data_IF_373026031847
#
_entry.id   IF_373026031847
#
_cell.length_a   1.000
_cell.length_b   1.000
_cell.length_c   1.000
_cell.angle_alpha   90.00
_cell.angle_beta   90.00
_cell.angle_gamma   90.00
#
_symmetry.space_group_name_H-M   'P 1'
#
loop_
_entity.id
_entity.type
_entity.pdbx_description
1 polymer ?
#
# COMPACT_ATOMS: atom_id res chain seq x y z
N UNK A 1 8.52 -32.07 15.50
CA UNK A 1 9.80 -31.00 16.01
C UNK A 1 8.96 -29.71 14.72
N UNK A 2 8.41 -28.63 15.22
CA UNK A 2 7.87 -27.34 14.45
C UNK A 2 7.68 -26.26 15.08
N UNK A 3 7.86 -26.33 16.38
CA UNK A 3 7.84 -24.69 17.65
C UNK A 3 8.77 -24.32 17.41
N UNK A 4 9.66 -24.17 17.00
CA UNK A 4 10.93 -23.03 17.58
C UNK A 4 10.98 -22.39 16.18
N UNK A 5 10.71 -22.73 14.77
CA UNK A 5 10.44 -21.39 13.71
C UNK A 5 9.54 -20.46 14.04
N UNK A 6 8.15 -21.06 14.86
CA UNK A 6 6.76 -20.26 14.61
C UNK A 6 7.53 -18.96 15.99
N UNK A 7 7.97 -19.70 17.19
CA UNK A 7 8.37 -18.78 18.10
C UNK A 7 9.35 -17.39 17.84
N UNK A 8 10.55 -17.76 16.68
CA UNK A 8 11.17 -16.80 16.09
C UNK A 8 10.40 -16.04 15.20
N UNK A 9 9.61 -16.02 14.45
CA UNK A 9 8.83 -15.28 13.52
C UNK A 9 7.69 -14.37 14.28
N UNK A 10 6.94 -14.78 15.38
CA UNK A 10 6.43 -14.20 16.60
C UNK A 10 7.40 -12.94 17.22
N UNK A 11 8.42 -13.51 17.43
CA UNK A 11 9.20 -12.55 18.13
C UNK A 11 9.27 -10.87 17.42
N UNK A 12 10.08 -11.66 16.22
CA UNK A 12 10.15 -10.38 14.84
C UNK A 12 8.95 -9.87 14.22
N UNK A 13 7.93 -10.25 14.79
CA UNK A 13 6.37 -9.12 14.27
C UNK A 13 5.76 -9.15 15.42
N UNK A 14 6.11 -8.96 16.68
CA UNK A 14 5.71 -8.85 17.64
C UNK A 14 3.98 -9.37 17.71
N UNK A 15 3.73 -10.42 17.53
CA UNK A 15 2.49 -11.27 17.06
C UNK A 15 1.42 -10.43 16.18
N UNK A 16 2.29 -9.52 14.89
CA UNK A 16 1.75 -9.39 13.88
C UNK A 16 1.71 -10.50 12.81
N UNK A 17 0.93 -11.01 12.15
CA UNK A 17 0.45 -11.49 11.31
C UNK A 17 0.82 -10.67 9.40
N UNK A 18 1.96 -11.41 8.59
CA UNK A 18 2.76 -10.38 8.00
C UNK A 18 2.42 -11.34 6.35
N UNK A 19 2.54 -11.01 5.37
CA UNK A 19 2.80 -11.32 3.85
C UNK A 19 3.54 -12.21 3.69
N UNK A 20 5.15 -11.59 4.34
CA UNK A 20 6.60 -12.60 4.30
C UNK A 20 6.49 -13.31 5.66
N UNK A 21 5.53 -13.11 6.51
CA UNK A 21 5.34 -14.40 7.67
C UNK A 21 4.64 -15.39 7.11
N UNK A 22 3.51 -15.05 6.78
CA UNK A 22 2.61 -16.05 5.84
C UNK A 22 3.41 -16.81 4.43
N UNK A 23 4.19 -16.38 3.38
CA UNK A 23 4.95 -16.74 2.68
C UNK A 23 5.86 -17.63 2.73
N UNK A 24 6.52 -17.30 4.15
CA UNK A 24 7.69 -18.19 4.98
C UNK A 24 7.06 -19.38 5.44
N UNK A 25 5.52 -19.54 5.94
CA UNK A 25 5.32 -20.48 6.54
C UNK A 25 4.53 -21.34 5.58
N UNK A 26 4.62 -21.18 3.94
CA UNK A 26 4.38 -22.12 2.91
C UNK A 26 2.45 -21.61 3.03
N UNK A 27 2.01 -20.67 3.50
CA UNK A 27 0.84 -20.54 3.52
C UNK A 27 -0.02 -19.41 2.72
N UNK A 28 0.95 -19.10 1.85
CA UNK A 28 0.59 -17.70 0.54
C UNK A 28 1.85 -18.15 -0.42
N UNK A 29 1.15 -19.04 -1.97
CA UNK A 29 2.10 -19.07 -2.81
C UNK A 29 3.03 -18.06 -3.30
N UNK A 30 4.30 -18.02 -3.79
CA UNK A 30 4.84 -16.53 -4.54
C UNK A 30 4.27 -16.17 -5.51
N UNK A 31 4.13 -15.25 -5.77
CA UNK A 31 4.03 -14.57 -6.91
C UNK A 31 2.16 -13.95 -6.82
N UNK A 32 1.80 -14.43 -5.42
CA UNK A 32 -0.10 -14.15 -5.32
C UNK A 32 0.28 -12.71 -4.09
N UNK A 33 -1.13 -12.38 -4.09
CA UNK A 33 -1.51 -11.02 -3.49
C UNK A 33 -2.38 -11.66 -3.16
N UNK A 34 -2.10 -10.72 -1.74
CA UNK A 34 -2.60 -10.90 -0.11
C UNK A 34 -3.27 -9.34 0.17
N UNK A 35 -4.36 -9.49 0.38
CA UNK A 35 -4.88 -7.77 1.03
C UNK A 35 -5.29 -8.22 2.39
N UNK A 36 -5.95 -7.93 3.56
CA UNK A 36 -6.08 -7.78 4.59
C UNK A 36 -7.73 -7.93 4.42
N UNK A 37 -8.48 -9.13 4.88
CA UNK A 37 -10.00 -9.19 4.55
C UNK A 37 -10.61 -7.98 5.08
N UNK A 38 -10.03 -7.17 6.61
CA UNK A 38 -10.79 -5.74 6.89
C UNK A 38 -10.35 -4.93 6.41
N UNK A 39 -9.52 -4.56 5.21
CA UNK A 39 -9.33 -3.91 4.70
C UNK A 39 -10.31 -2.52 4.45
N UNK A 40 -11.23 -3.07 3.65
CA UNK A 40 -12.17 -1.86 4.05
C UNK A 40 -13.23 -1.41 4.84
N UNK A 41 -13.63 -2.65 5.76
CA UNK A 41 -14.18 -2.31 6.84
C UNK A 41 -13.53 -1.34 8.13
N UNK A 42 -11.96 -1.68 7.78
CA UNK A 42 -11.11 -0.58 8.92
C UNK A 42 -10.75 0.62 8.29
N UNK A 43 -11.98 0.96 7.36
CA UNK A 43 -11.99 2.51 6.64
C UNK A 43 -10.68 2.84 5.67
N UNK A 44 -9.62 2.22 5.28
CA UNK A 44 -8.83 2.56 4.45
C UNK A 44 -9.09 2.73 3.19
N UNK A 45 -9.77 2.24 2.82
CA UNK A 45 -10.50 2.61 1.27
C UNK A 45 -11.29 4.47 0.68
N UNK A 46 -10.88 4.74 2.27
CA UNK A 46 -11.77 6.32 2.03
C UNK A 46 -10.43 6.81 2.21
N UNK A 47 -9.35 6.54 2.73
CA UNK A 47 -8.28 7.81 3.54
C UNK A 47 -6.99 7.69 2.54
N UNK A 48 -6.83 6.44 1.48
CA UNK A 48 -5.95 6.19 0.44
C UNK A 48 -6.14 6.51 -0.90
N UNK A 49 -5.45 7.80 -1.14
CA UNK A 49 -5.00 7.76 -3.02
C UNK A 49 -5.62 6.67 -3.58
N UNK A 50 -6.13 7.07 -4.78
CA UNK A 50 -6.15 5.95 -6.13
C UNK A 50 -4.74 5.23 -6.25
N UNK A 51 -3.53 5.75 -6.31
CA UNK A 51 -2.13 5.46 -6.38
C UNK A 51 -2.23 4.17 -5.80
N UNK A 52 -2.48 4.31 -4.34
CA UNK A 52 -2.23 3.42 -3.17
C UNK A 52 -2.86 2.59 -3.28
N UNK A 53 -4.63 2.65 -3.59
CA UNK A 53 -5.66 1.58 -3.76
C UNK A 53 -5.35 0.53 -5.04
N UNK A 54 -4.75 1.33 -6.24
CA UNK A 54 -4.23 1.06 -7.21
C UNK A 54 -3.42 -0.15 -7.17
N UNK A 55 -2.21 0.35 -6.86
CA UNK A 55 -1.06 -0.40 -6.34
C UNK A 55 -0.93 -1.83 -5.42
N UNK A 56 -1.97 -1.49 -4.08
CA UNK A 56 -1.64 -2.42 -3.31
C UNK A 56 -1.65 -3.65 -3.64
N UNK A 57 -2.22 -4.10 -4.91
CA UNK A 57 -2.28 -5.97 -5.00
C UNK A 57 -0.84 -6.38 -5.52
N UNK A 58 -0.33 -5.06 -6.68
CA UNK A 58 1.07 -4.99 -6.79
C UNK A 58 2.03 -5.32 -6.31
N UNK A 59 1.66 -4.49 -4.86
CA UNK A 59 3.01 -4.09 -3.61
C UNK A 59 3.13 -5.48 -3.24
N UNK A 60 1.77 -6.33 -2.76
CA UNK A 60 1.62 -7.65 -1.63
C UNK A 60 2.60 -8.02 -2.63
N UNK A 61 2.32 -8.97 -4.48
CA UNK A 61 2.60 -9.52 -5.03
C UNK A 61 4.38 -9.06 -4.79
N UNK A 62 4.75 -8.30 -4.52
CA UNK A 62 6.25 -8.14 -4.40
C UNK A 62 6.65 -8.44 -3.47
N UNK A 63 5.81 -8.60 -2.08
CA UNK A 63 5.93 -9.13 -1.08
C UNK A 63 6.28 -10.62 -1.02
N UNK A 64 5.15 -11.23 -1.71
CA UNK A 64 5.03 -12.66 -1.46
C UNK A 64 6.03 -13.18 -2.85
N UNK A 65 6.56 -12.76 -3.57
CA UNK A 65 7.98 -12.76 -4.50
C UNK A 65 9.23 -12.27 -3.59
N UNK A 66 9.54 -11.90 -3.00
CA UNK A 66 10.73 -11.83 -1.72
C UNK A 66 11.51 -10.70 -2.57
N UNK A 67 10.64 -9.68 -2.88
CA UNK A 67 11.72 -8.16 -4.12
C UNK A 67 12.05 -7.88 -2.59
N UNK A 68 13.08 -7.06 -2.93
CA UNK A 68 14.01 -5.98 -2.19
C UNK A 68 13.38 -5.00 -2.56
N UNK A 69 13.29 -3.40 -1.84
CA UNK A 69 12.85 -1.96 -1.92
C UNK A 69 13.09 -1.96 -3.61
N UNK A 70 14.05 -1.65 -3.56
CA UNK A 70 14.89 -1.64 -5.04
C UNK A 70 13.84 -1.73 -6.15
N UNK A 71 13.90 -3.65 -5.82
CA UNK A 71 13.23 -4.30 -6.54
C UNK A 71 11.49 -3.99 -6.89
N UNK A 72 11.07 -3.67 -5.60
CA UNK A 72 9.74 -3.50 -5.50
C UNK A 72 8.97 -2.01 -6.11
N UNK A 73 9.97 -1.09 -6.14
CA UNK A 73 10.12 0.21 -6.92
C UNK A 73 9.84 -0.16 -8.14
N UNK A 74 11.14 -0.63 -9.16
CA UNK A 74 10.83 -0.92 -10.27
C UNK A 74 9.41 -1.93 -10.63
N UNK A 75 9.53 -2.66 -10.24
CA UNK A 75 8.29 -4.13 -10.14
C UNK A 75 7.05 -2.83 -10.24
N UNK A 76 6.83 -2.02 -9.14
CA UNK A 76 5.71 -0.80 -9.09
C UNK A 76 5.48 -0.39 -10.32
N UNK A 77 6.61 0.64 -10.72
CA UNK A 77 6.35 1.24 -11.98
C UNK A 77 6.22 0.44 -13.21
N UNK A 78 6.33 -0.43 -13.07
CA UNK A 78 6.39 -1.22 -14.66
C UNK A 78 4.59 -1.71 -14.33
N UNK A 79 4.24 -1.53 -13.02
CA UNK A 79 2.79 -1.65 -13.10
C UNK A 79 1.76 -1.10 -13.07
N UNK A 80 2.38 0.55 -12.97
CA UNK A 80 1.83 1.70 -13.21
C UNK A 80 1.67 2.32 -14.16
N UNK A 81 0.19 2.48 -14.50
CA UNK A 81 -0.67 3.10 -15.59
C UNK A 81 0.14 4.04 -16.09
N UNK A 82 0.03 5.19 -17.62
CA UNK A 82 0.70 6.47 -17.34
C UNK A 82 -0.02 7.32 -16.83
N UNK A 83 -1.71 7.62 -16.22
CA UNK A 83 -2.31 8.30 -15.37
C UNK A 83 -2.57 8.25 -14.05
N UNK A 84 -1.61 7.16 -13.73
CA UNK A 84 -2.15 7.19 -11.94
C UNK A 84 -1.52 8.02 -11.26
N UNK A 85 -0.86 9.14 -11.43
CA UNK A 85 -0.33 9.88 -10.82
C UNK A 85 -1.58 11.43 -11.95
N UNK A 86 -2.25 11.39 -11.38
CA UNK A 86 -2.99 12.35 -12.57
C UNK A 86 -1.96 13.99 -12.22
N UNK A 87 -1.33 14.15 -13.40
CA UNK A 87 -0.66 15.19 -13.93
C UNK A 87 -1.92 16.33 -14.81
N UNK A 88 -2.28 17.41 -14.00
CA UNK A 88 -3.11 18.06 -14.58
C UNK A 88 -3.34 17.57 -16.21
N UNK A 89 -4.49 17.38 -16.88
CA UNK A 89 -4.62 17.34 -18.13
C UNK A 89 -4.39 18.76 -18.64
N UNK A 90 -3.60 18.78 -19.61
CA UNK A 90 -3.47 19.70 -20.78
C UNK A 90 -4.48 19.38 -21.60
N UNK A 91 -5.12 20.68 -22.10
CA UNK A 91 -6.58 20.85 -22.50
C UNK A 91 -6.58 19.91 -23.90
N UNK A 92 -7.25 18.97 -24.68
CA UNK A 92 -7.05 18.29 -26.18
C UNK A 92 -8.23 17.09 -26.06
N UNK A 93 -8.62 16.49 -25.32
CA UNK A 93 -9.95 15.80 -25.53
C UNK A 93 -11.01 15.75 -25.14
N UNK A 94 -12.15 16.23 -26.48
CA UNK A 94 -13.40 16.07 -25.70
C UNK A 94 -13.72 15.07 -25.12
N UNK A 95 -14.06 14.85 -23.73
CA UNK A 95 -14.29 13.95 -23.12
C UNK A 95 -16.25 13.96 -23.36
N UNK A 96 -16.74 12.47 -23.06
CA UNK A 96 -18.22 11.92 -22.99
C UNK A 96 -18.71 13.03 -21.73
N UNK A 97 -19.74 13.48 -21.82
CA UNK A 97 -20.54 13.96 -20.75
C UNK A 97 -20.31 13.30 -19.30
N UNK A 98 -20.10 11.76 -19.79
CA UNK A 98 -20.41 10.66 -18.86
C UNK A 98 -18.65 10.68 -18.05
N UNK A 99 -18.23 10.49 -19.00
CA UNK A 99 -16.71 10.80 -18.34
C UNK A 99 -15.73 12.10 -17.64
N UNK A 100 -16.77 13.27 -18.12
CA UNK A 100 -16.83 14.93 -17.02
C UNK A 100 -17.19 14.52 -15.84
N UNK A 101 -18.72 13.74 -15.71
CA UNK A 101 -19.16 13.50 -14.54
C UNK A 101 -18.18 12.31 -13.36
N UNK A 102 -17.87 11.03 -14.21
CA UNK A 102 -16.75 10.55 -13.69
C UNK A 102 -15.64 11.02 -12.55
N UNK A 103 -14.98 11.95 -14.00
CA UNK A 103 -13.90 12.56 -13.45
C UNK A 103 -14.10 13.78 -12.02
N UNK A 104 -15.35 14.22 -12.79
CA UNK A 104 -15.47 15.22 -11.12
C UNK A 104 -15.31 14.29 -10.02
N UNK A 105 -16.33 13.21 -9.49
CA UNK A 105 -16.49 13.02 -8.75
C UNK A 105 -15.19 12.15 -8.50
N UNK A 106 -14.34 11.42 -9.02
CA UNK A 106 -12.91 11.53 -8.93
C UNK A 106 -12.01 12.08 -8.50
N UNK A 107 -12.17 13.53 -9.08
CA UNK A 107 -11.55 14.56 -8.60
C UNK A 107 -11.61 15.31 -7.43
N UNK A 108 -13.15 15.14 -6.95
CA UNK A 108 -13.39 15.80 -5.54
C UNK A 108 -13.44 14.55 -4.29
N UNK A 109 -13.10 13.26 -4.68
CA UNK A 109 -12.43 12.30 -3.65
C UNK A 109 -11.19 12.41 -3.69
N UNK A 110 -10.07 12.85 -4.56
CA UNK A 110 -8.95 12.49 -4.52
C UNK A 110 -8.28 14.34 -3.64
N UNK A 111 -9.19 15.31 -4.32
CA UNK A 111 -9.11 16.91 -3.26
C UNK A 111 -9.49 16.26 -1.97
N UNK A 112 -10.19 15.91 -1.39
CA UNK A 112 -10.29 15.51 0.12
C UNK A 112 -9.83 14.75 0.46
N UNK A 113 -9.21 13.65 0.21
CA UNK A 113 -8.06 13.11 0.43
C UNK A 113 -7.11 13.35 0.82
N UNK A 114 -6.77 14.16 -0.29
CA UNK A 114 -5.54 14.78 0.12
C UNK A 114 -5.26 15.61 0.81
N UNK A 115 -6.35 16.75 1.08
CA UNK A 115 -6.79 17.77 2.20
C UNK A 115 -6.28 17.35 3.92
N UNK A 116 -7.18 15.52 3.55
CA UNK A 116 -6.82 14.83 5.16
C UNK A 116 -5.74 14.54 5.23
N UNK A 117 -4.86 13.88 4.16
CA UNK A 117 -3.24 13.33 4.58
C UNK A 117 -2.74 14.65 5.18
N UNK A 118 -2.69 15.99 3.99
CA UNK A 118 -2.14 17.18 4.39
C UNK A 118 -2.62 17.89 5.75
N UNK A 119 -3.63 17.39 6.09
CA UNK A 119 -3.77 17.57 7.86
C UNK A 119 -3.17 16.80 8.48
N UNK A 120 -3.05 16.02 8.46
CA UNK A 120 -2.18 14.82 9.45
C UNK A 120 -0.90 14.65 9.47
N UNK A 121 -0.32 15.44 8.54
CA UNK A 121 1.23 15.66 8.02
C UNK A 121 1.77 14.90 7.11
N UNK A 122 0.72 14.50 6.44
CA UNK A 122 1.43 13.33 5.43
C UNK A 122 1.06 14.15 3.79
N UNK A 123 2.37 13.93 3.17
CA UNK A 123 1.70 14.25 1.33
C UNK A 123 1.32 13.13 0.40
N UNK A 124 0.55 14.17 -0.24
CA UNK A 124 -0.34 13.46 -1.27
C UNK A 124 1.01 12.51 -2.45
N UNK A 125 0.55 11.25 -2.78
CA UNK A 125 1.91 10.65 -3.20
C UNK A 125 1.52 11.28 -5.22
N UNK A 126 2.94 11.55 -5.42
CA UNK A 126 3.85 11.70 -6.92
C UNK A 126 4.17 11.34 -7.38
N UNK A 127 4.64 10.08 -6.48
CA UNK A 127 5.66 8.88 -7.34
C UNK A 127 5.58 7.48 -6.35
N UNK A 128 6.15 6.70 -7.24
CA UNK A 128 5.96 5.45 -6.51
C UNK A 128 6.66 5.05 -5.31
N UNK A 129 7.58 5.81 -5.34
CA UNK A 129 8.49 5.84 -3.75
C UNK A 129 7.39 6.50 -3.10
N UNK A 130 6.29 7.88 -3.22
CA UNK A 130 5.62 8.14 -2.25
C UNK A 130 4.30 7.15 -2.10
N UNK A 131 4.06 6.51 -2.77
CA UNK A 131 3.44 5.74 -2.43
C UNK A 131 3.67 4.35 -1.64
N UNK A 132 4.77 3.86 -1.59
CA UNK A 132 5.06 3.18 -0.36
C UNK A 132 5.56 4.05 0.55
N UNK A 133 5.96 4.84 1.15
CA UNK A 133 6.68 5.80 1.73
C UNK A 133 5.30 5.92 2.53
N UNK A 134 3.73 6.28 2.12
CA UNK A 134 2.46 6.15 2.54
C UNK A 134 1.72 4.61 3.47
N UNK A 135 2.52 4.09 2.47
CA UNK A 135 2.09 2.65 3.62
C UNK A 135 2.70 2.26 4.86
N UNK A 136 4.11 2.79 4.59
CA UNK A 136 4.78 2.38 5.36
C UNK A 136 4.50 3.81 6.83
N UNK A 137 4.31 4.98 6.47
CA UNK A 137 4.01 5.75 7.33
C UNK A 137 2.76 5.86 7.76
N UNK A 138 1.40 5.20 7.34
CA UNK A 138 0.36 4.79 7.71
C UNK A 138 0.22 3.49 8.62
N UNK A 139 1.42 2.69 8.74
CA UNK A 139 1.78 1.42 9.51
C UNK A 139 0.97 0.63 8.36
N UNK A 140 0.68 0.26 7.57
CA UNK A 140 0.14 -0.72 6.38
C UNK A 140 1.65 -1.80 6.30
N UNK A 141 2.26 -0.94 5.88
CA UNK A 141 3.56 -1.72 5.82
C UNK A 141 5.12 -1.42 6.51
N UNK A 142 6.44 -1.91 6.64
CA UNK A 142 7.35 -1.58 7.30
C UNK A 142 8.42 -2.47 6.55
N UNK A 143 9.15 -1.73 6.84
CA UNK A 143 10.95 -2.26 6.32
C UNK A 143 11.77 -2.88 7.43
N UNK A 144 12.75 -4.05 6.44
CA UNK A 144 12.98 -4.84 7.14
C UNK A 144 14.72 -5.32 6.22
N UNK A 145 15.75 -5.39 7.38
CA UNK A 145 16.53 -4.58 6.71
C UNK A 145 17.64 -6.40 7.21
N UNK A 146 18.09 -7.06 6.33
CA UNK A 146 18.56 -8.59 6.27
C UNK A 146 20.22 -8.64 6.64
N UNK A 147 20.98 -9.04 6.46
CA UNK A 147 22.03 -9.28 7.10
C UNK A 147 22.80 -9.06 6.55
N UNK A 148 22.96 -9.01 5.11
CA UNK A 148 23.18 -8.32 4.06
C UNK A 148 23.21 -6.62 3.70
N UNK A 149 22.62 -5.96 4.61
CA UNK A 149 22.36 -5.00 4.59
C UNK A 149 20.78 -4.39 3.61
N UNK A 150 20.39 -5.29 2.85
CA UNK A 150 19.23 -5.01 1.66
C UNK A 150 18.07 -4.86 2.49
N UNK A 151 17.09 -3.84 2.21
CA UNK A 151 16.15 -3.81 2.47
C UNK A 151 14.68 -4.67 1.76
N UNK A 152 13.93 -4.70 2.97
CA UNK A 152 12.40 -5.90 2.31
C UNK A 152 11.88 -5.05 3.00
N UNK A 153 10.71 -5.58 2.07
CA UNK A 153 9.35 -4.43 2.66
C UNK A 153 8.32 -5.99 3.12
N UNK A 154 7.47 -5.45 3.92
CA UNK A 154 6.61 -6.21 4.56
C UNK A 154 5.26 -5.91 5.13
N UNK A 155 4.37 -5.98 4.62
CA UNK A 155 2.77 -5.86 4.95
C UNK A 155 2.01 -6.48 6.31
N UNK A 156 1.30 -5.31 6.81
CA UNK A 156 0.86 -6.24 8.13
C UNK A 156 -1.18 -6.79 7.56
N UNK A 157 -1.38 -8.01 7.81
CA UNK A 157 -2.54 -8.70 7.58
C UNK A 157 -3.32 -8.73 8.90
N UNK A 158 -2.64 -8.76 9.89
CA UNK A 158 -3.56 -8.22 11.53
C UNK A 158 -2.75 -8.22 12.37
N UNK A 159 -2.55 -7.49 13.47
CA UNK A 159 -3.95 -6.89 13.15
C UNK A 159 -4.17 -5.61 12.97
N UNK A 160 -4.63 -5.48 12.00
CA UNK A 160 -4.76 -4.12 10.85
C UNK A 160 -5.37 -2.68 11.66
N UNK A 161 -4.81 -1.96 12.00
CA UNK A 161 -5.73 -0.72 12.81
C UNK A 161 -6.70 -0.02 11.80
N UNK A 162 -7.82 0.31 12.72
CA UNK A 162 -8.70 1.38 11.92
C UNK A 162 -8.41 2.69 11.83
N UNK A 163 -8.01 3.22 10.43
CA UNK A 163 -7.45 4.02 9.95
C UNK A 163 -8.31 5.79 10.63
N UNK A 164 -9.23 5.61 11.18
CA UNK A 164 -9.81 6.57 11.98
C UNK A 164 -9.23 6.43 13.74
N UNK A 165 -8.23 5.42 14.03
CA UNK A 165 -7.25 5.68 15.29
C UNK A 165 -6.12 6.07 14.72
N UNK A 166 -5.38 5.81 13.50
CA UNK A 166 -4.47 6.33 12.86
C UNK A 166 -4.33 7.97 12.72
N UNK A 167 -5.47 8.44 11.66
CA UNK A 167 -5.36 9.91 11.35
C UNK A 167 -6.83 10.65 12.13
N UNK A 168 -6.10 11.77 12.34
CA UNK A 168 -7.39 12.05 12.95
C UNK A 168 -8.43 12.75 11.84
N UNK A 169 -9.75 12.79 12.38
CA UNK A 169 -10.75 13.43 11.14
C UNK A 169 -10.82 14.69 11.65
N UNK A 170 -10.40 15.78 10.24
CA UNK A 170 -10.34 17.06 10.35
C UNK A 170 -11.58 17.65 9.73
#
# INVERSE_FOLDING_TARGET
>A
MCTFQNDVINFMTNGKVTVRGLTKLGLIPKGHCVIPNQFYERGWGKWLPIPNLSLLPFFSVSITSGLCWEETIAFLEEKTKPDTFKKKCEDGETASIHQEIENLYINERETEIKRRLEANGFQYPESINDVVSLYIALGLAFDIVDLQGLVFLDMIIRPLQNIDDVLLNP
#
